data_IF_515570377082
#
_entry.id   IF_515570377082
#
_cell.length_a   1.000
_cell.length_b   1.000
_cell.length_c   1.000
_cell.angle_alpha   90.00
_cell.angle_beta   90.00
_cell.angle_gamma   90.00
#
_symmetry.space_group_name_H-M   'P 1'
#
loop_
_entity.id
_entity.type
_entity.pdbx_description
1 polymer ?
#
# COMPACT_ATOMS: atom_id res chain seq x y z
N UNK A 1 -6.08 30.39 -7.95
CA UNK A 1 -5.73 29.51 -7.19
C UNK A 1 -3.69 29.92 -6.98
N UNK A 2 -2.94 29.29 -7.85
CA UNK A 2 -1.76 30.00 -7.66
C UNK A 2 -1.25 31.32 -7.20
N UNK A 3 -1.99 32.63 -7.93
CA UNK A 3 -1.68 33.65 -7.59
C UNK A 3 -2.21 34.22 -5.94
N UNK A 4 -3.48 33.73 -5.83
CA UNK A 4 -3.91 33.83 -4.35
C UNK A 4 -3.19 33.40 -3.37
N UNK A 5 -2.38 31.93 -3.50
CA UNK A 5 -1.54 31.42 -2.83
C UNK A 5 -0.03 31.98 -2.71
N UNK A 6 0.57 32.64 -3.74
CA UNK A 6 1.61 33.34 -3.98
C UNK A 6 1.32 34.82 -2.83
N UNK A 7 0.09 35.16 -3.06
CA UNK A 7 -0.19 36.64 -2.02
C UNK A 7 -0.38 35.97 -0.76
N UNK A 8 -0.79 35.34 -0.45
CA UNK A 8 -0.67 34.45 1.01
C UNK A 8 0.65 34.26 2.03
N UNK A 9 1.14 33.74 1.09
CA UNK A 9 2.83 33.44 1.51
C UNK A 9 3.62 34.50 1.18
N UNK A 10 3.78 35.79 0.73
CA UNK A 10 4.70 36.92 0.25
C UNK A 10 5.58 36.57 -0.77
N UNK A 11 5.32 35.74 -1.43
CA UNK A 11 5.87 34.99 -2.58
C UNK A 11 5.89 35.89 -3.70
N UNK A 12 6.65 36.74 -4.32
CA UNK A 12 6.69 37.45 -6.05
C UNK A 12 6.28 36.35 -7.07
N UNK A 13 5.21 36.17 -7.59
CA UNK A 13 4.89 34.73 -8.94
C UNK A 13 6.16 35.43 -10.01
N UNK A 14 6.20 34.43 -10.74
CA UNK A 14 6.30 35.06 -11.89
C UNK A 14 5.25 35.23 -12.86
N UNK A 15 5.37 36.09 -13.91
CA UNK A 15 4.87 36.54 -15.19
C UNK A 15 3.91 35.63 -15.87
N UNK A 16 2.92 35.89 -15.83
CA UNK A 16 1.57 35.02 -16.77
C UNK A 16 2.54 34.04 -17.92
N UNK A 17 2.87 35.22 -18.70
CA UNK A 17 3.55 34.59 -19.75
C UNK A 17 5.24 33.65 -19.62
N UNK A 18 5.85 33.94 -19.38
CA UNK A 18 6.92 32.71 -18.09
C UNK A 18 6.12 31.59 -17.76
N UNK A 19 4.77 31.39 -17.09
CA UNK A 19 4.54 30.85 -16.72
C UNK A 19 3.84 29.74 -17.67
N UNK A 20 3.24 30.41 -18.92
CA UNK A 20 3.14 29.39 -20.06
C UNK A 20 4.15 29.14 -21.01
N UNK A 21 5.40 29.52 -20.93
CA UNK A 21 6.96 29.89 -21.74
C UNK A 21 7.04 28.55 -20.48
N UNK A 22 7.41 28.27 -19.51
CA UNK A 22 7.73 26.83 -18.80
C UNK A 22 6.71 25.80 -19.04
N UNK A 23 5.12 26.09 -19.03
CA UNK A 23 4.33 24.85 -19.22
C UNK A 23 4.82 24.74 -20.82
N UNK A 24 4.74 25.36 -21.61
CA UNK A 24 5.33 25.20 -23.18
C UNK A 24 6.18 24.60 -23.58
N UNK A 25 7.30 24.59 -22.72
CA UNK A 25 9.12 24.25 -22.56
C UNK A 25 8.51 22.62 -21.44
N UNK A 26 7.87 22.58 -20.69
CA UNK A 26 7.72 21.41 -19.72
C UNK A 26 6.42 20.75 -20.36
N UNK A 27 5.85 20.77 -21.65
CA UNK A 27 4.64 20.38 -21.85
C UNK A 27 4.89 18.88 -21.42
N UNK A 28 3.52 18.49 -20.56
CA UNK A 28 3.11 16.98 -20.19
C UNK A 28 3.31 16.45 -21.25
N UNK A 29 4.27 15.46 -21.42
CA UNK A 29 4.22 14.07 -22.48
C UNK A 29 3.69 12.98 -22.02
N UNK A 30 2.56 12.81 -22.87
CA UNK A 30 1.84 11.23 -22.73
C UNK A 30 2.80 10.58 -22.34
N UNK A 31 2.79 9.56 -21.26
CA UNK A 31 3.84 9.08 -20.83
C UNK A 31 3.62 8.11 -21.04
N UNK A 32 3.97 7.32 -22.96
CA UNK A 32 3.80 6.10 -23.60
C UNK A 32 4.19 4.95 -23.38
N UNK A 33 5.66 4.99 -22.15
CA UNK A 33 6.28 4.27 -21.44
C UNK A 33 5.65 3.44 -19.99
N UNK A 34 5.17 2.31 -20.01
CA UNK A 34 4.24 1.70 -18.93
C UNK A 34 5.37 1.04 -18.29
N UNK A 35 6.51 1.17 -18.75
CA UNK A 35 8.04 0.66 -17.60
C UNK A 35 8.36 1.34 -16.72
N UNK A 36 8.48 0.82 -15.50
CA UNK A 36 8.79 1.28 -14.40
C UNK A 36 7.45 1.60 -13.44
N UNK A 37 6.74 1.31 -14.11
CA UNK A 37 4.93 1.57 -13.12
C UNK A 37 5.21 0.52 -11.50
N UNK A 38 5.43 1.18 -10.30
CA UNK A 38 4.87 0.32 -9.34
C UNK A 38 3.67 -0.43 -9.52
N UNK A 39 3.67 -1.78 -9.56
CA UNK A 39 2.28 -2.48 -9.50
C UNK A 39 2.14 -2.91 -7.93
N UNK A 40 2.69 -2.79 -7.12
CA UNK A 40 2.50 -3.30 -5.74
C UNK A 40 1.17 -3.09 -5.32
N UNK A 41 0.87 -1.59 -5.23
CA UNK A 41 -0.19 -1.24 -4.55
C UNK A 41 -1.29 -1.75 -5.91
N UNK A 42 -1.58 -2.03 -6.56
CA UNK A 42 -2.24 -2.55 -8.56
C UNK A 42 -2.43 -4.40 -7.77
N UNK A 43 -1.18 -4.59 -7.47
CA UNK A 43 -1.33 -6.13 -6.75
C UNK A 43 -1.91 -6.49 -5.46
N UNK A 44 -1.37 -5.90 -4.95
CA UNK A 44 -2.34 -5.70 -3.32
C UNK A 44 -4.05 -5.15 -3.68
N UNK A 45 -3.93 -4.25 -4.43
CA UNK A 45 -6.10 -4.35 -4.70
C UNK A 45 -6.30 -5.62 -5.32
N UNK A 46 -5.86 -6.23 -6.38
CA UNK A 46 -5.93 -7.68 -6.89
C UNK A 46 -5.88 -8.68 -6.02
N UNK A 47 -5.15 -8.54 -5.16
CA UNK A 47 -5.22 -9.57 -3.88
C UNK A 47 -6.50 -9.62 -2.65
N UNK A 48 -7.04 -7.88 -2.86
CA UNK A 48 -8.41 -7.81 -2.20
C UNK A 48 -9.62 -8.85 -3.29
N UNK A 49 -9.76 -8.52 -4.38
CA UNK A 49 -10.33 -8.87 -5.41
C UNK A 49 -10.64 -10.58 -5.52
N UNK A 50 -9.07 -11.04 -5.68
CA UNK A 50 -9.03 -12.60 -5.32
C UNK A 50 -10.04 -12.97 -3.82
N UNK A 51 -9.52 -12.28 -2.51
CA UNK A 51 -10.06 -13.05 -1.73
C UNK A 51 -11.54 -12.53 -1.81
N UNK A 52 -12.32 -11.97 -2.23
CA UNK A 52 -13.95 -11.52 -2.68
C UNK A 52 -14.39 -13.08 -3.17
N UNK A 53 -13.48 -13.23 -4.47
CA UNK A 53 -13.53 -14.37 -5.51
C UNK A 53 -13.33 -15.22 -4.59
N UNK A 54 -12.56 -16.03 -3.69
CA UNK A 54 -12.63 -17.12 -2.61
C UNK A 54 -13.37 -17.28 -1.84
N UNK A 55 -14.20 -15.75 -1.39
CA UNK A 55 -15.80 -16.13 -0.53
C UNK A 55 -16.73 -16.51 -1.26
N UNK A 56 -16.94 -16.10 -2.44
CA UNK A 56 -17.79 -16.20 -3.61
C UNK A 56 -17.80 -17.46 -3.87
N UNK A 57 -16.69 -18.50 -4.04
CA UNK A 57 -16.36 -19.88 -4.61
C UNK A 57 -16.80 -20.57 -2.87
N UNK A 58 -16.18 -20.31 -2.40
CA UNK A 58 -17.03 -21.15 -0.98
C UNK A 58 -18.93 -20.74 -0.51
N UNK A 59 -19.03 -19.79 -0.97
CA UNK A 59 -21.14 -19.38 -0.91
C UNK A 59 -21.01 -20.56 -2.09
N UNK A 60 -20.45 -20.62 -3.32
CA UNK A 60 -20.97 -21.78 -4.33
C UNK A 60 -21.26 -23.08 -4.17
N UNK A 61 -20.23 -23.51 -3.65
CA UNK A 61 -20.04 -24.78 -3.11
C UNK A 61 -20.98 -24.84 -1.32
N UNK A 62 -22.03 -24.38 -1.44
CA UNK A 62 -22.34 -24.16 -0.32
C UNK A 62 -21.93 -24.71 1.23
N UNK A 63 -20.10 -23.68 1.33
CA UNK A 63 -19.41 -24.12 2.16
C UNK A 63 -20.11 -23.21 3.20
N UNK A 64 -20.12 -21.91 3.05
CA UNK A 64 -21.10 -20.88 3.84
C UNK A 64 -22.48 -20.48 3.19
N UNK A 65 -23.24 -20.03 4.36
CA UNK A 65 -24.88 -19.20 3.55
C UNK A 65 -24.33 -17.94 2.84
N UNK A 66 -25.42 -17.30 2.43
CA UNK A 66 -25.45 -16.07 1.98
C UNK A 66 -25.27 -15.01 2.99
N UNK A 67 -25.11 -14.92 4.20
CA UNK A 67 -25.40 -13.61 5.31
C UNK A 67 -23.78 -13.95 5.57
N UNK A 68 -22.88 -15.10 5.85
CA UNK A 68 -21.56 -15.32 5.78
C UNK A 68 -21.00 -14.84 5.11
N UNK A 69 -21.24 -14.90 3.46
CA UNK A 69 -20.45 -14.67 2.39
C UNK A 69 -20.58 -13.05 2.28
N UNK A 70 -21.73 -12.53 2.52
CA UNK A 70 -21.93 -11.07 2.70
C UNK A 70 -21.09 -10.29 3.86
N UNK A 71 -20.59 -11.42 5.03
CA UNK A 71 -20.14 -10.27 6.10
C UNK A 71 -19.13 -10.27 6.10
N UNK A 72 -18.64 -11.46 5.68
CA UNK A 72 -16.82 -11.74 4.64
C UNK A 72 -16.78 -10.46 3.49
N UNK A 73 -17.48 -10.54 2.53
CA UNK A 73 -17.61 -9.64 1.10
C UNK A 73 -17.00 -7.84 1.55
N UNK A 74 -18.19 -7.75 2.65
CA UNK A 74 -18.21 -6.66 3.54
C UNK A 74 -16.83 -6.02 4.93
N UNK A 75 -16.40 -7.26 4.99
CA UNK A 75 -15.30 -6.75 5.66
C UNK A 75 -13.74 -6.68 5.41
N UNK A 76 -14.14 -7.72 3.80
CA UNK A 76 -12.93 -7.68 2.94
C UNK A 76 -12.73 -6.29 2.27
N UNK A 77 -13.78 -5.52 1.56
CA UNK A 77 -13.84 -4.31 1.18
C UNK A 77 -13.70 -3.40 2.22
N UNK A 78 -13.77 -3.30 3.68
CA UNK A 78 -13.64 -2.72 4.73
C UNK A 78 -12.11 -2.29 4.81
N UNK A 79 -11.30 -3.51 4.65
CA UNK A 79 -10.35 -3.68 4.82
C UNK A 79 -9.47 -3.10 3.79
N UNK A 80 -9.55 -3.42 2.61
CA UNK A 80 -9.03 -2.41 1.57
C UNK A 80 -9.15 -1.14 1.42
N UNK A 81 -10.90 -0.72 1.73
CA UNK A 81 -11.12 0.51 2.04
C UNK A 81 -9.76 1.56 3.01
N UNK A 82 -9.98 0.77 4.19
CA UNK A 82 -8.44 0.96 5.16
C UNK A 82 -7.54 1.04 4.63
N UNK A 83 -6.95 0.07 3.76
CA UNK A 83 -5.22 -0.11 3.69
C UNK A 83 -5.03 1.35 2.27
N UNK A 84 -6.46 1.79 1.45
CA UNK A 84 -6.17 2.55 0.70
C UNK A 84 -5.84 3.93 0.97
N UNK A 85 -6.89 4.23 2.25
CA UNK A 85 -7.04 5.88 2.61
C UNK A 85 -6.36 5.68 4.27
N UNK A 86 -6.41 5.39 5.62
CA UNK A 86 -6.24 5.32 6.40
C UNK A 86 -5.01 4.89 7.43
N UNK A 87 -4.63 3.86 6.17
CA UNK A 87 -3.40 2.94 6.88
C UNK A 87 -2.18 3.50 6.97
N UNK A 88 -1.78 4.25 5.97
CA UNK A 88 -0.95 5.84 6.08
C UNK A 88 -0.65 6.64 6.99
N UNK A 89 -1.79 6.73 7.45
CA UNK A 89 -2.29 8.02 8.70
C UNK A 89 -1.71 7.31 9.74
N UNK A 90 -2.20 6.04 10.15
CA UNK A 90 -1.91 5.49 11.32
C UNK A 90 -0.09 4.93 11.64
N UNK A 91 0.27 5.04 10.54
CA UNK A 91 2.01 4.83 10.51
C UNK A 91 2.65 6.34 11.21
N UNK A 92 3.53 5.23 12.01
CA UNK A 92 4.23 6.64 12.80
C UNK A 92 5.76 6.37 13.38
N UNK A 93 7.03 6.92 13.22
CA UNK A 93 8.12 6.12 13.50
C UNK A 93 8.14 5.03 14.82
N UNK A 94 7.68 6.02 16.04
CA UNK A 94 7.14 4.75 17.35
C UNK A 94 5.69 4.63 17.19
N UNK A 95 5.59 3.51 17.75
CA UNK A 95 3.45 3.68 18.33
C UNK A 95 3.65 2.14 19.11
N UNK A 96 2.67 2.11 19.45
CA UNK A 96 2.60 0.60 20.89
C UNK A 96 1.51 -0.35 19.94
N UNK A 97 1.66 0.03 19.09
CA UNK A 97 1.14 -1.24 18.10
C UNK A 97 2.06 -1.77 16.56
N UNK A 98 2.11 -2.93 16.97
CA UNK A 98 3.37 -3.34 16.23
C UNK A 98 3.31 -3.32 14.50
N UNK A 99 1.97 -3.20 13.77
CA UNK A 99 1.54 -2.76 12.46
C UNK A 99 1.69 -1.33 12.50
N UNK A 100 1.76 -0.39 13.06
CA UNK A 100 1.81 1.01 13.19
C UNK A 100 3.29 1.79 13.02
N UNK A 101 4.32 0.74 13.96
CA UNK A 101 5.39 1.23 14.46
C UNK A 101 6.04 1.14 13.63
N UNK A 102 7.09 2.13 12.44
CA UNK A 102 7.56 2.01 11.75
C UNK A 102 9.14 1.59 12.23
N UNK A 103 9.26 1.89 12.66
CA UNK A 103 11.35 1.60 13.86
C UNK A 103 10.66 -0.32 13.67
N UNK A 104 9.81 -0.42 14.63
CA UNK A 104 9.65 -2.07 14.33
C UNK A 104 9.70 -2.43 13.09
N UNK A 105 8.51 -1.93 12.24
CA UNK A 105 8.21 -2.87 10.52
C UNK A 105 9.62 -2.57 9.98
N UNK A 106 10.47 -1.48 9.93
CA UNK A 106 11.60 -2.08 8.78
C UNK A 106 12.75 -2.34 9.88
N UNK A 107 12.80 -2.88 10.56
CA UNK A 107 14.00 -3.58 11.36
C UNK A 107 14.34 -4.42 11.15
N UNK A 108 15.53 -4.33 10.22
CA UNK A 108 15.56 -6.37 9.56
C UNK A 108 16.13 -7.45 11.06
N UNK A 109 15.31 -8.16 11.05
CA UNK A 109 15.03 -9.17 11.93
C UNK A 109 16.71 -10.50 12.19
N UNK A 110 17.41 -10.34 10.89
CA UNK A 110 18.78 -11.20 10.81
C UNK A 110 20.15 -10.19 10.77
N UNK A 111 20.10 -8.73 9.88
CA UNK A 111 20.79 -8.54 10.02
C UNK A 111 20.93 -6.85 11.05
N UNK A 112 21.95 -7.54 12.23
CA UNK A 112 21.83 -6.29 13.63
C UNK A 112 22.52 -5.04 12.68
N UNK A 113 23.16 -4.10 11.16
CA UNK A 113 23.23 -3.59 10.67
C UNK A 113 22.16 -2.82 10.20
N UNK A 114 21.11 -3.10 9.74
CA UNK A 114 19.67 -2.69 9.75
C UNK A 114 18.40 -3.35 10.72
N UNK A 115 19.11 -3.56 11.99
CA UNK A 115 18.26 -3.56 13.01
C UNK A 115 17.87 -2.43 13.82
N UNK A 116 16.72 -2.43 14.38
CA UNK A 116 16.44 -0.97 14.88
C UNK A 116 15.32 -1.48 15.92
N UNK A 117 15.82 -0.99 16.85
CA UNK A 117 15.19 -1.52 18.39
C UNK A 117 14.15 -0.37 19.23
N UNK A 118 13.03 -0.66 19.20
CA UNK A 118 12.42 0.07 20.20
C UNK A 118 12.18 0.15 21.31
N UNK A 119 12.17 1.59 22.48
CA UNK A 119 12.54 1.71 23.73
C UNK A 119 11.04 1.22 24.05
N UNK A 120 9.87 1.03 23.20
CA UNK A 120 8.52 0.56 24.00
C UNK A 120 7.95 -0.94 23.96
N UNK A 121 7.07 -0.85 24.10
CA UNK A 121 6.55 -2.66 24.04
C UNK A 121 5.39 -2.32 23.10
N UNK A 122 5.02 -3.14 22.07
CA UNK A 122 3.83 -3.71 21.19
C UNK A 122 2.97 -4.36 21.31
N UNK A 123 2.40 -3.95 22.95
CA UNK A 123 1.32 -4.42 23.97
C UNK A 123 -0.25 -4.33 22.33
N UNK A 124 -0.60 -3.03 21.95
CA UNK A 124 -2.06 -2.35 21.46
C UNK A 124 -1.88 -3.35 19.77
N UNK A 125 -2.95 -3.43 19.70
CA UNK A 125 -3.49 -4.25 18.55
C UNK A 125 -5.03 -3.06 18.12
N UNK A 126 -4.19 -2.74 16.46
CA UNK A 126 -5.22 -2.15 16.26
C UNK A 126 -6.30 -2.72 15.50
N UNK A 127 -7.98 -2.30 16.08
CA UNK A 127 -8.96 -3.44 15.66
C UNK A 127 -8.89 -3.13 13.93
N UNK A 128 -9.21 -2.19 13.25
CA UNK A 128 -9.08 -2.38 11.45
C UNK A 128 -7.85 -2.96 10.99
N UNK A 129 -6.35 -3.15 11.83
CA UNK A 129 -5.31 -3.79 11.02
C UNK A 129 -6.25 -5.36 11.87
N UNK A 130 -6.12 -6.05 12.86
CA UNK A 130 -6.71 -7.15 13.52
C UNK A 130 -8.18 -7.62 12.28
N UNK A 131 -8.76 -7.02 11.78
CA UNK A 131 -9.92 -7.17 11.26
C UNK A 131 -9.56 -8.42 9.64
N UNK A 132 -8.62 -7.69 9.10
CA UNK A 132 -7.50 -8.16 8.35
C UNK A 132 -7.44 -10.04 8.53
N UNK A 133 -6.71 -10.04 9.37
CA UNK A 133 -6.04 -11.72 9.91
C UNK A 133 -6.76 -12.24 10.50
N UNK A 134 -7.51 -11.68 11.29
CA UNK A 134 -9.25 -12.68 11.49
C UNK A 134 -10.23 -13.06 10.52
N UNK A 135 -10.40 -12.36 9.65
CA UNK A 135 -11.07 -12.60 8.22
C UNK A 135 -10.30 -13.59 7.54
N UNK A 136 -8.88 -13.48 7.58
CA UNK A 136 -8.01 -14.53 6.35
C UNK A 136 -8.09 -15.75 6.94
N UNK A 137 -7.83 -15.99 8.91
CA UNK A 137 -8.08 -16.87 9.41
C UNK A 137 -9.57 -17.92 9.43
N UNK A 138 -10.48 -16.74 9.38
CA UNK A 138 -12.18 -17.43 9.27
C UNK A 138 -12.01 -18.21 7.89
N UNK A 139 -11.64 -17.66 6.53
CA UNK A 139 -11.81 -18.01 5.48
C UNK A 139 -11.11 -19.60 5.18
N UNK A 140 -9.88 -19.46 5.88
CA UNK A 140 -9.02 -20.37 5.85
C UNK A 140 -9.70 -21.77 6.75
N UNK A 141 -9.90 -21.30 8.08
CA UNK A 141 -10.80 -22.04 8.75
C UNK A 141 -11.80 -23.00 8.35
N UNK A 142 -12.96 -22.29 7.48
CA UNK A 142 -14.03 -22.46 6.55
C UNK A 142 -13.46 -23.15 5.36
N UNK A 143 -12.81 -23.25 4.42
CA UNK A 143 -12.19 -23.87 4.08
C UNK A 143 -11.94 -25.41 4.59
N UNK A 144 -10.55 -25.42 5.09
CA UNK A 144 -10.13 -26.40 6.14
C UNK A 144 -11.54 -27.79 6.33
N UNK A 145 -12.35 -26.87 6.97
CA UNK A 145 -13.58 -27.73 7.46
C UNK A 145 -14.80 -28.16 6.46
N UNK A 146 -14.41 -27.81 5.15
CA UNK A 146 -15.45 -28.10 4.21
C UNK A 146 -14.88 -29.59 3.56
N UNK A 147 -16.28 -30.06 2.87
CA UNK A 147 -16.16 -31.98 2.56
C UNK A 147 -15.51 -31.75 1.41
N UNK A 148 -15.12 -30.79 0.59
CA UNK A 148 -14.10 -30.83 -0.85
C UNK A 148 -12.94 -31.66 -0.34
N UNK A 149 -12.37 -31.50 -1.25
CA UNK A 149 -11.30 -33.03 -1.74
C UNK A 149 -9.67 -32.37 -0.87
N UNK A 150 -9.42 -32.74 -0.47
CA UNK A 150 -8.20 -32.16 -0.04
C UNK A 150 -7.12 -31.30 -1.30
N UNK A 151 -7.13 -31.80 -2.14
CA UNK A 151 -6.56 -31.09 -3.24
C UNK A 151 -7.15 -29.93 -3.56
N UNK A 152 -8.53 -29.82 -3.50
CA UNK A 152 -9.08 -28.49 -3.51
C UNK A 152 -8.71 -27.43 -2.36
N UNK A 153 -8.72 -28.13 -1.38
CA UNK A 153 -8.64 -27.23 0.10
C UNK A 153 -6.90 -26.77 0.11
N UNK A 154 -6.27 -27.46 -0.62
CA UNK A 154 -4.73 -27.06 -0.40
C UNK A 154 -4.70 -25.95 -1.57
N UNK A 155 -5.25 -25.90 -3.19
CA UNK A 155 -5.66 -25.20 -4.01
C UNK A 155 -6.00 -23.81 -3.67
N UNK A 156 -7.30 -24.08 -3.01
CA UNK A 156 -7.36 -22.37 -1.86
C UNK A 156 -6.96 -22.09 -1.50
N UNK A 157 -6.12 -22.49 -0.44
CA UNK A 157 -5.79 -22.11 0.33
C UNK A 157 -4.26 -21.23 0.44
N UNK A 158 -3.70 -21.94 -0.85
CA UNK A 158 -2.42 -21.43 -2.05
C UNK A 158 -2.88 -20.30 -2.19
N UNK A 159 -4.27 -20.21 -3.44
CA UNK A 159 -4.54 -18.43 -3.50
C UNK A 159 -4.87 -17.90 -2.38
N UNK A 160 -5.33 -18.36 -1.52
CA UNK A 160 -5.23 -17.38 -0.61
C UNK A 160 -4.08 -16.48 0.47
N UNK A 161 -3.14 -17.70 0.21
CA UNK A 161 -1.89 -17.19 0.49
C UNK A 161 -0.98 -16.21 -0.47
N UNK A 162 -1.24 -16.40 -1.18
CA UNK A 162 -0.93 -15.96 -2.14
C UNK A 162 -1.31 -13.96 -2.33
N UNK A 163 -2.95 -14.34 -2.34
CA UNK A 163 -3.68 -12.81 -1.82
C UNK A 163 -3.11 -12.42 -0.59
N UNK A 164 -2.74 -12.83 0.10
CA UNK A 164 -2.21 -12.19 1.62
C UNK A 164 -0.96 -11.64 1.53
N UNK A 165 -0.34 -12.36 0.82
CA UNK A 165 1.34 -11.89 0.58
C UNK A 165 1.27 -10.39 -0.77
N UNK A 166 0.60 -10.47 -1.32
CA UNK A 166 0.03 -9.39 -2.08
C UNK A 166 -0.75 -8.21 -1.13
N UNK A 167 -1.23 -8.43 -0.52
CA UNK A 167 -1.68 -7.13 0.41
C UNK A 167 -0.74 -7.02 1.29
N UNK A 168 0.46 -8.02 1.88
CA UNK A 168 1.31 -7.78 2.86
C UNK A 168 2.35 -6.73 2.39
N UNK A 169 2.78 -7.13 1.02
CA UNK A 169 3.32 -6.69 0.56
C UNK A 169 3.05 -4.90 0.14
N UNK A 170 2.03 -4.22 -0.05
CA UNK A 170 1.16 -3.46 -0.09
C UNK A 170 1.43 -2.61 1.25
N UNK A 171 1.36 -3.15 2.25
CA UNK A 171 1.17 -2.30 3.52
C UNK A 171 2.88 -2.50 3.68
N UNK A 172 3.47 -3.02 3.80
CA UNK A 172 5.03 -2.82 3.46
C UNK A 172 5.02 -1.93 2.59
N UNK A 173 4.95 -1.86 1.56
CA UNK A 173 5.57 -0.66 0.43
C UNK A 173 4.81 0.84 1.05
N UNK A 174 3.73 0.97 1.57
CA UNK A 174 3.24 2.08 2.14
C UNK A 174 4.44 2.76 3.00
N UNK A 175 4.44 1.54 4.26
CA UNK A 175 5.48 1.68 5.20
C UNK A 175 6.90 2.51 4.44
N UNK A 176 7.23 1.68 3.50
CA UNK A 176 8.64 2.36 3.02
C UNK A 176 8.55 3.70 2.50
N UNK A 177 7.58 4.20 1.82
CA UNK A 177 7.17 5.45 1.27
C UNK A 177 7.18 6.34 1.85
N UNK A 178 6.37 6.25 3.51
CA UNK A 178 6.28 6.95 4.46
C UNK A 178 7.80 7.23 5.19
N UNK A 179 8.90 6.26 5.48
CA UNK A 179 10.25 6.27 5.93
C UNK A 179 10.74 7.46 4.71
N UNK A 180 10.49 6.64 3.07
CA UNK A 180 11.38 7.67 2.35
C UNK A 180 11.10 9.17 2.32
N UNK A 181 9.57 9.36 2.52
CA UNK A 181 9.54 10.81 2.53
C UNK A 181 9.61 11.59 3.90
N UNK A 182 9.75 10.90 5.11
CA UNK A 182 9.82 11.47 6.34
C UNK A 182 11.55 11.85 6.15
N UNK A 183 12.22 10.43 5.55
CA UNK A 183 13.82 11.21 5.75
C UNK A 183 13.74 12.43 4.74
N UNK A 184 13.30 12.17 3.59
CA UNK A 184 13.26 13.26 2.07
C UNK A 184 13.08 14.87 3.28
N UNK A 185 11.87 14.91 3.35
CA UNK A 185 11.16 16.06 4.64
C UNK A 185 12.91 16.96 5.25
N UNK A 186 13.34 15.74 6.50
CA UNK A 186 14.49 15.96 6.91
C UNK A 186 15.35 16.27 6.46
N UNK A 187 16.06 16.13 5.22
CA UNK A 187 16.59 16.49 4.54
C UNK A 187 16.90 17.84 4.18
N UNK A 188 15.80 17.79 3.35
CA UNK A 188 15.32 19.12 3.01
C UNK A 188 15.50 20.65 3.54
N UNK A 189 15.13 20.16 4.98
CA UNK A 189 15.25 21.31 5.85
C UNK A 189 16.48 21.14 6.49
N UNK A 190 17.44 20.46 6.49
CA UNK A 190 18.91 20.41 6.94
C UNK A 190 20.04 21.18 5.78
N UNK A 191 19.28 21.56 4.62
CA UNK A 191 20.12 21.71 3.50
C UNK A 191 20.80 23.14 3.56
N UNK A 192 21.67 23.07 3.16
CA UNK A 192 23.12 24.49 3.46
C UNK A 192 23.18 25.46 2.31
N UNK A 193 23.19 26.40 2.06
CA UNK A 193 23.60 26.86 0.74
C UNK A 193 24.72 26.34 -0.07
N UNK A 194 23.88 26.21 -1.22
CA UNK A 194 25.06 25.35 -2.58
C UNK A 194 25.06 23.86 -2.24
N UNK A 195 24.25 23.57 -1.23
CA UNK A 195 23.69 22.13 -1.38
C UNK A 195 22.83 21.60 -2.50
N UNK A 196 22.79 20.19 -3.00
CA UNK A 196 21.06 19.65 -3.33
C UNK A 196 21.22 17.89 -2.70
N UNK A 197 20.26 17.77 -3.40
CA UNK A 197 19.76 16.37 -2.53
C UNK A 197 19.92 15.83 -4.13
N UNK A 198 19.97 14.78 -4.22
CA UNK A 198 19.76 13.70 -5.58
C UNK A 198 18.91 12.86 -4.76
N UNK A 199 17.79 12.59 -5.29
CA UNK A 199 16.98 11.27 -5.45
C UNK A 199 17.18 10.16 -6.49
N UNK A 200 17.54 8.91 -5.99
CA UNK A 200 17.68 8.19 -7.28
C UNK A 200 17.19 7.24 -6.98
N UNK A 201 15.85 6.74 -8.08
CA UNK A 201 14.97 5.88 -7.96
C UNK A 201 14.84 4.76 -8.74
N UNK A 202 16.06 3.60 -7.89
CA UNK A 202 16.70 2.65 -8.46
C UNK A 202 15.35 1.34 -8.89
N UNK A 203 14.47 1.72 -8.75
CA UNK A 203 13.43 1.03 -8.97
C UNK A 203 12.77 1.39 -10.73
N UNK A 204 14.16 1.03 -11.51
CA UNK A 204 13.44 0.95 -12.91
C UNK A 204 13.66 -0.79 -12.88
N UNK A 205 12.82 -1.54 -12.04
CA UNK A 205 12.54 -3.40 -12.48
C UNK A 205 11.86 -3.00 -14.12
N UNK A 206 12.46 -4.34 -14.95
CA UNK A 206 12.16 -4.32 -16.21
C UNK A 206 11.03 -5.34 -16.12
N UNK A 207 9.75 -4.61 -15.27
CA UNK A 207 8.61 -5.21 -15.42
C UNK A 207 7.99 -5.72 -16.23
N UNK A 208 7.57 -7.10 -16.84
CA UNK A 208 6.80 -7.40 -18.18
C UNK A 208 5.37 -6.65 -18.05
N UNK A 209 4.65 -6.50 -19.08
CA UNK A 209 3.59 -5.27 -18.86
C UNK A 209 2.24 -6.18 -18.65
N UNK A 210 2.06 -5.89 -17.02
CA UNK A 210 0.68 -6.73 -16.34
C UNK A 210 -0.71 -6.17 -17.00
N UNK A 211 -1.27 -4.28 -16.17
CA UNK A 211 -1.93 -3.73 -16.38
C UNK A 211 -1.70 -3.15 -17.27
N UNK A 212 -3.05 -2.63 -17.87
CA UNK A 212 -3.53 -1.23 -18.26
C UNK A 212 -4.35 -0.26 -18.44
N UNK A 213 -3.44 0.69 -17.59
CA UNK A 213 -4.44 1.77 -17.37
C UNK A 213 -5.31 2.47 -18.58
N UNK A 214 -6.84 2.45 -18.68
CA UNK A 214 -7.41 2.81 -19.70
C UNK A 214 -7.46 4.66 -19.16
N UNK A 215 -6.80 5.49 -19.67
CA UNK A 215 -7.08 6.27 -19.54
C UNK A 215 -7.90 7.03 -20.48
N UNK A 216 -9.10 7.20 -20.28
CA UNK A 216 -10.25 7.76 -21.04
C UNK A 216 -10.42 9.33 -21.11
N UNK A 217 -10.26 10.15 -22.60
CA UNK A 217 -9.97 11.45 -22.08
C UNK A 217 -11.23 12.38 -21.59
#
# INVERSE_FOLDING_TARGET
>A
MYQSYCREVEFQPLGISSLFEILEACAASKRTSLHGLDNIAAEGSEGYDNLINLVEDLHSMNVINSEESKELTNSITSSKLYMKTDYKLHVQEENQCATHCRTWLLSDPKNLAFQSICNHHHLFKCEKCQLFTDMCDKIRQVNNSSTTSEELKEEFNKDLDDSIIKIENWGAHIVRTINQDSWRLERLGSLLQGQGIIIMDWAMKFLPQRFREKQTD
#
